data_IF_886794661528
#
_entry.id   IF_886794661528
#
_cell.length_a   1.000
_cell.length_b   1.000
_cell.length_c   1.000
_cell.angle_alpha   90.00
_cell.angle_beta   90.00
_cell.angle_gamma   90.00
#
_symmetry.space_group_name_H-M   'P 1'
#
loop_
_entity.id
_entity.type
_entity.pdbx_description
1 polymer ?
#
# COMPACT_ATOMS: atom_id res chain seq x y z
N UNK A 1 21.08 -14.92 0.02
CA UNK A 1 19.74 -15.53 0.79
C UNK A 1 18.62 -14.26 0.71
N UNK A 2 18.46 -13.86 1.17
CA UNK A 2 17.39 -12.28 1.46
C UNK A 2 16.88 -12.06 0.04
N UNK A 3 17.79 -11.75 -0.66
CA UNK A 3 17.61 -10.85 -2.64
C UNK A 3 16.72 -12.33 -3.11
N UNK A 4 17.30 -13.72 -3.34
CA UNK A 4 16.46 -14.60 -4.05
C UNK A 4 15.00 -14.49 -3.16
N UNK A 5 14.64 -13.81 -2.12
CA UNK A 5 13.23 -14.08 -1.50
C UNK A 5 12.67 -12.51 -1.82
N UNK A 6 13.30 -11.67 -2.26
CA UNK A 6 12.23 -10.53 -2.47
C UNK A 6 12.00 -10.57 -4.10
N UNK A 7 11.04 -11.60 -4.10
CA UNK A 7 9.96 -11.53 -4.95
C UNK A 7 8.57 -10.94 -5.11
N UNK A 8 7.73 -10.13 -6.36
CA UNK A 8 6.81 -9.75 -5.94
C UNK A 8 5.38 -11.00 -5.83
N UNK A 9 5.81 -12.49 -5.68
CA UNK A 9 4.89 -13.44 -5.21
C UNK A 9 5.28 -13.34 -3.55
N UNK A 10 6.48 -13.68 -3.15
CA UNK A 10 6.80 -13.68 -1.45
C UNK A 10 6.15 -12.22 -0.88
N UNK A 11 6.15 -11.16 -1.19
CA UNK A 11 5.82 -9.71 -1.25
C UNK A 11 4.15 -10.01 -1.06
N UNK A 12 3.80 -10.27 -1.90
CA UNK A 12 1.81 -10.48 -1.72
C UNK A 12 1.65 -11.72 -0.68
N UNK A 13 1.99 -13.04 -0.82
CA UNK A 13 1.87 -13.52 0.59
C UNK A 13 2.07 -13.17 1.82
N UNK A 14 3.82 -12.02 1.71
CA UNK A 14 3.81 -11.85 3.00
C UNK A 14 2.78 -10.87 3.13
N UNK A 15 1.84 -9.70 1.91
CA UNK A 15 0.56 -9.03 2.60
C UNK A 15 -0.33 -9.52 2.97
N UNK A 16 -0.85 -10.52 1.90
CA UNK A 16 -1.77 -11.44 2.43
C UNK A 16 -1.80 -11.94 4.19
N UNK A 17 -0.98 -12.95 4.33
CA UNK A 17 -0.77 -13.82 5.60
C UNK A 17 -0.56 -12.70 6.99
N UNK A 18 0.11 -10.88 6.40
CA UNK A 18 0.27 -10.35 7.64
C UNK A 18 -1.41 -9.45 7.92
N UNK A 19 -1.71 -9.53 7.09
CA UNK A 19 -3.52 -8.72 6.97
C UNK A 19 -4.17 -9.83 7.98
N UNK A 20 -3.99 -11.24 7.61
CA UNK A 20 -5.09 -12.23 8.59
C UNK A 20 -4.37 -12.37 9.42
N UNK A 21 -3.28 -12.37 10.06
CA UNK A 21 -2.36 -12.40 11.60
C UNK A 21 -2.59 -10.83 12.07
N UNK A 22 -2.68 -9.79 11.74
CA UNK A 22 -3.33 -8.84 12.01
C UNK A 22 -4.39 -8.90 12.47
N UNK A 23 -5.53 -9.04 11.81
CA UNK A 23 -7.14 -9.53 12.10
C UNK A 23 -7.38 -10.51 13.15
N UNK A 24 -6.61 -11.14 13.23
CA UNK A 24 -6.58 -12.74 14.07
C UNK A 24 -5.98 -11.89 15.48
N UNK A 25 -4.83 -11.00 15.51
CA UNK A 25 -4.59 -10.55 17.30
C UNK A 25 -5.26 -9.30 17.24
N UNK A 26 -6.08 -8.46 16.51
CA UNK A 26 -6.90 -8.09 16.99
C UNK A 26 -8.07 -8.46 17.57
N UNK A 27 -8.56 -9.48 16.84
CA UNK A 27 -10.13 -10.60 17.43
C UNK A 27 -9.48 -11.04 19.01
N UNK A 28 -8.79 -11.47 18.95
CA UNK A 28 -7.85 -12.31 20.51
C UNK A 28 -8.28 -11.04 21.58
N UNK A 29 -7.05 -10.11 20.99
CA UNK A 29 -6.47 -8.68 22.17
C UNK A 29 -6.98 -7.78 22.18
N UNK A 30 -7.89 -7.46 21.03
CA UNK A 30 -8.46 -6.06 20.87
C UNK A 30 -7.32 -4.82 20.33
N UNK A 31 -6.00 -5.48 20.14
CA UNK A 31 -5.30 -4.20 19.73
C UNK A 31 -5.12 -4.35 18.15
N UNK A 32 -4.61 -3.42 17.56
CA UNK A 32 -4.44 -3.11 16.78
C UNK A 32 -3.02 -3.03 16.30
N UNK A 33 -2.14 -3.74 15.57
CA UNK A 33 -0.80 -4.20 15.50
C UNK A 33 -0.38 -3.20 14.53
N UNK A 34 -0.41 -1.85 14.63
CA UNK A 34 0.21 -0.58 14.29
C UNK A 34 -1.16 -0.65 12.31
N UNK A 35 -1.87 -1.68 12.16
CA UNK A 35 -2.50 -1.79 11.10
C UNK A 35 -2.54 -2.96 10.35
N UNK A 36 -3.35 -2.88 9.58
CA UNK A 36 -3.18 -4.51 9.24
C UNK A 36 -2.73 -4.73 7.89
N UNK A 37 -2.12 -4.02 7.15
CA UNK A 37 -1.42 -4.29 6.50
C UNK A 37 0.13 -4.24 7.21
N UNK A 38 0.59 -3.60 8.19
CA UNK A 38 1.99 -3.25 9.02
C UNK A 38 2.68 -4.48 9.02
N UNK A 39 2.05 -5.83 9.39
CA UNK A 39 3.11 -7.32 9.63
C UNK A 39 3.51 -7.42 8.40
N UNK A 40 3.14 -7.38 7.29
CA UNK A 40 3.30 -8.05 5.76
C UNK A 40 4.45 -6.68 5.68
N UNK A 41 4.09 -5.40 5.42
CA UNK A 41 5.03 -4.51 4.86
C UNK A 41 6.14 -4.82 5.49
N UNK A 42 6.25 -4.69 6.98
CA UNK A 42 7.70 -4.91 7.84
C UNK A 42 9.04 -6.64 7.33
N UNK A 43 8.22 -7.48 6.52
CA UNK A 43 8.63 -8.19 6.34
C UNK A 43 9.40 -7.81 4.75
N UNK A 44 8.51 -7.13 3.80
CA UNK A 44 8.51 -7.20 2.65
C UNK A 44 10.36 -5.78 2.47
N UNK A 45 9.72 -4.38 3.42
CA UNK A 45 11.00 -3.63 3.68
C UNK A 45 12.25 -4.33 4.38
N UNK A 46 11.64 -5.50 5.15
CA UNK A 46 13.05 -6.03 5.56
C UNK A 46 14.11 -6.91 4.70
N UNK A 47 12.80 -7.50 4.14
CA UNK A 47 13.64 -8.41 2.51
C UNK A 47 14.24 -7.19 1.52
N UNK A 48 13.81 -6.05 1.59
CA UNK A 48 14.33 -5.09 0.61
C UNK A 48 15.51 -4.46 1.61
N UNK A 49 15.84 -3.74 1.94
CA UNK A 49 16.80 -3.60 3.01
C UNK A 49 16.12 -3.50 4.86
N UNK A 50 17.07 -4.25 5.25
CA UNK A 50 17.01 -4.73 6.91
C UNK A 50 17.14 -3.33 7.39
N UNK A 51 18.10 -1.98 6.86
CA UNK A 51 18.34 -1.54 7.54
C UNK A 51 16.99 -0.27 7.39
N UNK A 52 16.42 -0.42 5.94
CA UNK A 52 15.59 0.58 5.38
C UNK A 52 14.34 -0.09 6.92
N UNK A 53 13.55 -1.14 7.00
CA UNK A 53 12.92 -1.73 7.81
C UNK A 53 12.88 -0.87 9.41
N UNK A 54 13.95 -0.99 9.70
CA UNK A 54 14.66 -0.42 10.90
C UNK A 54 14.22 0.74 11.01
N UNK A 55 14.77 1.81 10.05
CA UNK A 55 14.88 3.37 9.85
C UNK A 55 13.38 3.60 9.59
N UNK A 56 12.32 2.70 9.23
CA UNK A 56 10.64 2.92 9.39
C UNK A 56 10.17 2.72 10.73
N UNK A 57 10.66 1.79 11.22
CA UNK A 57 10.18 1.43 12.70
C UNK A 57 10.28 3.18 13.62
N UNK A 58 11.76 3.16 13.64
CA UNK A 58 12.40 4.25 14.46
C UNK A 58 11.52 5.29 13.85
N UNK A 59 11.59 5.52 12.73
CA UNK A 59 10.60 7.02 12.15
C UNK A 59 9.00 7.33 12.69
N UNK A 60 8.65 5.79 12.71
CA UNK A 60 7.31 5.72 13.65
C UNK A 60 7.07 6.21 14.67
N UNK A 61 7.90 6.27 15.41
CA UNK A 61 8.39 6.91 16.92
C UNK A 61 8.86 8.75 16.87
N UNK A 62 9.61 8.50 16.09
CA UNK A 62 9.62 10.04 15.75
C UNK A 62 9.01 11.08 15.62
N UNK A 63 8.40 10.63 13.93
CA UNK A 63 6.79 11.12 13.64
C UNK A 63 5.58 11.23 14.72
N UNK A 64 5.35 9.97 15.60
CA UNK A 64 4.54 10.26 16.67
C UNK A 64 5.22 11.30 17.56
N UNK A 65 6.40 11.46 18.32
CA UNK A 65 6.39 12.34 19.06
C UNK A 65 6.59 13.97 18.66
N UNK A 66 6.67 13.97 17.33
CA UNK A 66 6.66 15.37 16.61
C UNK A 66 5.48 15.46 16.80
N UNK A 67 4.14 14.83 16.53
CA UNK A 67 2.81 15.03 16.04
C UNK A 67 2.33 15.45 17.71
N UNK A 68 2.81 14.60 18.56
CA UNK A 68 2.01 14.94 19.72
C UNK A 68 2.55 16.23 20.02
N UNK A 69 4.04 16.43 20.10
CA UNK A 69 4.29 17.38 20.53
C UNK A 69 4.01 19.22 20.19
N UNK A 70 3.97 18.79 19.37
CA UNK A 70 3.86 20.73 18.15
C UNK A 70 2.39 20.35 17.13
N UNK A 71 1.73 19.04 17.13
CA UNK A 71 0.78 19.06 15.94
C UNK A 71 -0.56 18.75 16.09
N UNK A 72 -0.18 18.10 17.48
CA UNK A 72 -1.66 17.64 18.22
C UNK A 72 -3.01 18.81 18.92
N UNK A 73 -3.93 19.05 18.26
CA UNK A 73 -4.91 19.79 18.57
C UNK A 73 -6.27 19.20 18.72
N UNK A 74 -7.40 19.11 19.62
CA UNK A 74 -8.28 18.66 20.31
C UNK A 74 -9.06 19.29 19.31
N UNK A 75 -9.21 20.00 18.40
CA UNK A 75 -10.16 20.55 17.87
C UNK A 75 -9.93 19.83 16.29
N UNK A 76 -8.81 18.92 15.99
CA UNK A 76 -9.32 17.89 14.96
C UNK A 76 -10.24 16.80 14.85
N UNK A 77 -11.11 17.05 14.04
CA UNK A 77 -11.92 15.98 13.41
C UNK A 77 -11.26 14.79 13.57
N UNK A 78 -11.94 13.79 13.63
CA UNK A 78 -11.21 11.92 14.07
C UNK A 78 -10.47 11.96 13.29
N UNK A 79 -10.28 12.08 11.97
CA UNK A 79 -9.36 11.49 10.97
C UNK A 79 -8.27 11.97 10.86
N UNK A 80 -8.47 13.80 10.41
CA UNK A 80 -7.25 14.67 10.40
C UNK A 80 -6.17 14.23 10.88
N UNK A 81 -5.77 13.64 11.89
CA UNK A 81 -4.60 13.53 12.69
C UNK A 81 -3.36 12.19 11.22
N UNK A 82 -4.04 11.27 10.65
CA UNK A 82 -3.77 10.68 10.06
C UNK A 82 -3.01 11.42 8.81
N UNK A 83 -3.99 12.06 8.29
CA UNK A 83 -3.34 12.84 6.75
C UNK A 83 -2.04 13.70 7.90
N UNK A 84 -2.01 14.37 8.95
CA UNK A 84 -0.77 15.28 9.46
C UNK A 84 0.13 14.38 9.31
N UNK A 85 -0.50 13.14 10.42
CA UNK A 85 0.89 12.10 10.21
C UNK A 85 1.36 11.35 8.85
N UNK A 86 0.91 11.35 7.94
CA UNK A 86 1.31 10.91 6.15
C UNK A 86 1.96 11.75 5.44
N UNK A 87 1.93 13.19 5.92
CA UNK A 87 2.91 14.34 5.96
C UNK A 87 3.60 14.66 6.36
N UNK A 88 3.63 14.38 7.65
CA UNK A 88 5.03 14.04 8.33
C UNK A 88 5.59 13.22 7.80
N UNK A 89 5.52 12.16 7.39
CA UNK A 89 6.24 10.87 7.01
C UNK A 89 6.78 10.80 5.99
N UNK A 90 5.49 11.39 4.71
CA UNK A 90 6.13 11.03 3.53
C UNK A 90 7.39 12.58 3.44
N UNK A 91 7.57 13.15 3.91
CA UNK A 91 8.55 14.33 4.11
C UNK A 91 9.83 13.84 4.81
N UNK A 92 9.85 13.35 5.84
CA UNK A 92 10.83 12.92 6.83
C UNK A 92 11.55 11.36 6.09
N UNK A 93 10.56 10.76 5.97
CA UNK A 93 11.04 9.24 5.63
C UNK A 93 11.80 9.08 3.94
N UNK A 94 10.79 10.62 2.93
CA UNK A 94 11.60 10.29 1.90
C UNK A 94 12.85 10.79 1.38
N UNK A 95 13.17 12.25 2.66
CA UNK A 95 14.51 12.87 2.59
C UNK A 95 15.42 11.99 3.05
N UNK A 96 15.10 10.33 3.78
CA UNK A 96 16.29 9.65 4.47
C UNK A 96 16.14 8.46 3.24
N UNK A 97 14.94 8.31 2.57
CA UNK A 97 15.24 7.50 1.08
C UNK A 97 16.34 7.80 0.57
N UNK A 98 15.96 9.01 -0.11
CA UNK A 98 17.06 9.73 -0.81
C UNK A 98 18.53 9.74 -0.61
N UNK A 99 18.92 10.05 1.00
CA UNK A 99 19.96 9.50 0.99
C UNK A 99 20.26 8.46 1.07
N UNK A 100 19.78 7.46 1.34
CA UNK A 100 19.57 5.95 1.59
C UNK A 100 20.08 5.47 0.23
N UNK A 101 19.60 5.99 -0.75
CA UNK A 101 19.54 5.79 -2.58
C UNK A 101 21.01 5.70 -2.80
N UNK A 102 21.15 7.58 -2.42
CA UNK A 102 22.56 8.31 -2.79
C UNK A 102 23.94 7.26 -2.25
N UNK A 103 23.32 6.46 -0.78
CA UNK A 103 24.56 6.01 -0.20
C UNK A 103 24.55 4.41 -0.71
N UNK A 104 23.71 4.24 -1.39
CA UNK A 104 23.30 3.01 -1.91
C UNK A 104 23.14 2.13 -0.91
N UNK A 105 22.34 2.05 -0.40
CA UNK A 105 21.64 1.75 0.97
C UNK A 105 20.46 0.77 0.72
N UNK A 106 19.74 1.29 -0.30
CA UNK A 106 18.08 1.30 -0.80
C UNK A 106 17.93 1.23 -2.43
N UNK A 107 17.40 0.20 -2.59
CA UNK A 107 17.68 0.24 -4.37
C UNK A 107 16.35 1.41 -4.90
N UNK A 108 16.47 1.70 -5.76
CA UNK A 108 15.27 2.75 -6.23
C UNK A 108 14.24 1.96 -6.74
N UNK A 109 13.72 2.37 -6.36
CA UNK A 109 12.04 1.21 -6.63
C UNK A 109 10.89 1.65 -6.01
N UNK A 110 9.40 1.78 -6.42
CA UNK A 110 8.54 2.01 -5.53
C UNK A 110 8.24 0.96 -4.52
N UNK A 111 8.49 -0.87 -4.27
CA UNK A 111 8.38 -0.69 -3.62
C UNK A 111 9.25 -0.12 -2.45
N UNK A 112 10.20 0.36 -2.88
CA UNK A 112 11.32 0.82 -1.60
C UNK A 112 10.33 2.01 -1.19
N UNK A 113 9.69 2.80 -1.59
CA UNK A 113 8.85 3.71 -1.47
C UNK A 113 7.80 3.72 -0.52
N UNK A 114 7.34 2.33 -0.85
CA UNK A 114 6.05 1.58 -0.08
C UNK A 114 6.38 2.23 1.84
N UNK A 115 7.80 1.87 2.18
CA UNK A 115 8.21 2.34 3.70
C UNK A 115 8.21 3.77 3.85
N UNK A 116 7.45 4.57 2.84
CA UNK A 116 7.87 5.93 3.44
C UNK A 116 6.07 6.33 3.55
N UNK A 117 5.34 5.89 3.69
CA UNK A 117 4.07 6.07 4.50
C UNK A 117 3.56 5.03 5.86
N UNK A 118 4.21 4.00 5.50
CA UNK A 118 4.01 2.88 7.10
C UNK A 118 4.17 3.72 8.82
N UNK A 119 5.45 4.24 8.49
CA UNK A 119 5.35 5.15 9.47
C UNK A 119 4.60 5.85 10.14
N UNK A 120 3.58 6.67 9.39
CA UNK A 120 2.66 7.31 9.69
C UNK A 120 1.21 6.54 10.20
N UNK A 121 1.10 5.17 9.52
CA UNK A 121 -0.06 4.06 9.90
C UNK A 121 0.42 3.70 11.28
N UNK A 122 1.71 3.56 11.27
CA UNK A 122 2.17 2.86 13.49
C UNK A 122 1.81 4.43 13.96
N UNK A 123 2.47 5.38 13.89
CA UNK A 123 2.27 6.49 14.35
C UNK A 123 0.64 7.06 14.85
N UNK A 124 0.26 6.64 13.35
CA UNK A 124 -1.51 7.17 13.83
C UNK A 124 -2.43 5.93 14.84
N UNK A 125 -2.01 4.87 15.06
CA UNK A 125 -2.44 3.65 16.11
C UNK A 125 -1.67 4.21 17.46
N UNK A 126 -0.69 4.33 17.75
CA UNK A 126 0.34 5.02 18.88
C UNK A 126 -0.70 6.00 19.42
N UNK A 127 -1.67 7.26 19.17
CA UNK A 127 -2.44 7.88 19.24
C UNK A 127 -3.76 7.16 19.37
N UNK A 128 -4.00 6.21 19.19
CA UNK A 128 -5.58 5.58 19.51
C UNK A 128 -5.18 4.31 20.72
N UNK A 129 -4.25 3.86 20.83
CA UNK A 129 -4.08 2.59 21.59
C UNK A 129 -2.29 3.23 22.29
N UNK A 130 -2.44 2.06 23.52
CA UNK A 130 -1.17 2.11 24.10
C UNK A 130 0.24 1.73 23.21
N UNK A 131 1.16 2.50 23.33
CA UNK A 131 2.33 2.19 22.32
C UNK A 131 2.77 0.85 22.57
N UNK A 132 2.80 0.75 24.62
CA UNK A 132 3.64 -0.70 24.32
C UNK A 132 3.04 -2.16 23.80
N UNK A 133 1.18 -1.64 24.28
CA UNK A 133 0.60 -2.77 23.30
C UNK A 133 0.66 -2.75 21.71
N UNK A 134 0.90 -1.92 21.03
CA UNK A 134 1.10 -1.51 19.36
C UNK A 134 2.50 -2.26 19.01
N UNK A 135 3.44 -1.89 19.40
CA UNK A 135 4.53 -2.34 19.44
C UNK A 135 4.68 -3.84 19.66
N UNK A 136 4.21 -4.40 20.98
CA UNK A 136 4.46 -5.92 21.31
C UNK A 136 3.10 -6.28 19.95
N UNK A 137 2.47 -6.11 19.70
CA UNK A 137 1.07 -6.43 19.01
C UNK A 137 2.33 -6.08 17.50
N UNK A 138 2.85 -5.67 16.83
CA UNK A 138 4.09 -5.29 15.99
C UNK A 138 4.50 -6.54 15.59
N UNK A 139 5.78 -6.62 17.15
CA UNK A 139 6.57 -7.32 17.17
C UNK A 139 5.85 -9.25 16.89
N UNK A 140 5.13 -9.15 17.72
CA UNK A 140 4.28 -10.57 17.39
C UNK A 140 3.97 -10.98 16.21
N UNK A 141 2.81 -10.16 15.80
CA UNK A 141 2.15 -10.65 14.35
C UNK A 141 3.27 -10.37 13.22
N UNK A 142 4.37 -9.61 13.25
CA UNK A 142 5.49 -9.74 12.05
C UNK A 142 6.14 -10.68 12.65
N UNK A 143 6.52 -11.51 13.57
CA UNK A 143 7.26 -12.60 13.96
C UNK A 143 6.48 -13.72 13.53
N UNK A 144 5.52 -14.30 13.86
CA UNK A 144 4.15 -15.21 13.24
C UNK A 144 3.72 -14.74 12.29
N UNK A 145 3.93 -13.48 11.01
CA UNK A 145 3.85 -13.83 9.72
C UNK A 145 5.31 -14.32 9.08
N UNK A 146 6.40 -13.72 9.85
CA UNK A 146 7.37 -14.15 9.14
C UNK A 146 7.31 -16.00 8.99
N UNK A 147 7.24 -16.72 10.02
CA UNK A 147 7.35 -17.87 10.74
C UNK A 147 5.87 -18.61 9.84
N UNK A 148 5.11 -18.23 9.14
CA UNK A 148 4.27 -18.74 8.25
C UNK A 148 5.25 -18.87 6.81
N UNK A 149 5.52 -17.88 6.60
CA UNK A 149 5.56 -16.91 5.12
C UNK A 149 7.43 -17.92 4.69
N UNK A 150 8.04 -18.44 5.94
CA UNK A 150 9.08 -18.57 5.43
C UNK A 150 8.81 -20.25 5.67
N UNK A 151 7.65 -20.96 6.27
CA UNK A 151 7.48 -22.24 6.69
C UNK A 151 6.36 -22.54 5.45
N UNK A 152 5.95 -21.76 4.48
CA UNK A 152 4.84 -22.29 3.56
C UNK A 152 6.00 -22.11 2.13
N UNK A 153 7.06 -20.86 2.46
CA UNK A 153 8.41 -20.92 1.01
C UNK A 153 9.16 -22.11 1.18
N UNK A 154 9.55 -22.84 2.26
CA UNK A 154 10.29 -23.77 2.88
C UNK A 154 9.45 -25.43 2.54
N UNK A 155 8.58 -25.02 2.77
CA UNK A 155 7.52 -26.09 2.37
C UNK A 155 7.31 -26.58 0.99
N UNK A 156 6.58 -26.01 0.22
CA UNK A 156 6.52 -25.84 -1.36
C UNK A 156 7.96 -25.75 -1.81
N UNK A 157 9.30 -24.99 -1.34
CA UNK A 157 10.65 -25.19 -2.65
C UNK A 157 11.13 -26.92 -2.08
N UNK A 158 10.84 -27.37 -1.02
CA UNK A 158 11.43 -28.46 -0.32
C UNK A 158 10.56 -30.05 -1.03
N UNK A 159 9.21 -29.81 -0.54
CA UNK A 159 8.29 -30.96 -0.83
C UNK A 159 7.78 -31.44 -2.11
N UNK A 160 7.59 -29.84 -2.83
CA UNK A 160 7.06 -29.62 -4.13
C UNK A 160 8.14 -29.49 -5.41
N UNK A 161 9.29 -29.11 -5.10
CA UNK A 161 10.24 -28.80 -5.87
C UNK A 161 9.45 -27.32 -6.63
N UNK A 162 8.64 -26.95 -6.45
CA UNK A 162 8.00 -25.45 -6.79
C UNK A 162 8.76 -24.33 -6.52
N UNK A 163 9.66 -23.50 -7.82
CA UNK A 163 10.21 -22.66 -7.70
C UNK A 163 9.60 -21.28 -7.87
N UNK A 164 9.56 -20.63 -6.71
CA UNK A 164 8.55 -19.21 -6.08
C UNK A 164 8.95 -18.47 -7.39
N UNK A 165 10.51 -18.39 -7.81
CA UNK A 165 11.13 -17.26 -8.86
C UNK A 165 10.35 -17.63 -10.20
N UNK A 166 9.56 -19.04 -11.13
CA UNK A 166 9.32 -19.29 -12.12
C UNK A 166 8.98 -17.71 -12.98
N UNK A 167 8.53 -17.18 -12.14
CA UNK A 167 7.88 -15.77 -13.18
C UNK A 167 8.78 -14.69 -13.13
N UNK A 168 10.32 -14.71 -12.50
CA UNK A 168 10.93 -13.98 -12.77
C UNK A 168 11.93 -13.87 -13.80
N UNK A 169 12.15 -14.87 -14.66
CA UNK A 169 12.23 -14.93 -16.13
C UNK A 169 11.41 -14.28 -16.95
N UNK A 170 9.95 -14.46 -17.04
CA UNK A 170 9.23 -14.08 -17.67
C UNK A 170 8.77 -12.29 -17.71
N UNK A 171 9.09 -11.83 -16.84
CA UNK A 171 9.31 -10.43 -16.28
C UNK A 171 10.47 -10.10 -16.92
N UNK A 172 11.19 -10.78 -17.43
CA UNK A 172 12.43 -9.95 -18.17
C UNK A 172 11.90 -9.17 -19.52
N UNK A 173 12.12 -7.82 -19.87
CA UNK A 173 12.01 -7.07 -21.06
C UNK A 173 10.40 -6.61 -21.29
N UNK A 174 9.87 -6.79 -20.08
CA UNK A 174 8.54 -5.86 -19.99
C UNK A 174 8.68 -4.82 -19.56
N UNK A 175 7.89 -3.95 -19.84
CA UNK A 175 7.92 -2.70 -19.65
C UNK A 175 7.18 -2.62 -18.10
N UNK A 176 8.58 -1.49 -17.68
CA UNK A 176 8.24 -0.89 -16.19
C UNK A 176 7.18 -0.09 -16.05
N UNK A 177 6.22 -0.18 -14.69
CA UNK A 177 5.77 1.68 -15.01
C UNK A 177 6.70 2.19 -13.41
N UNK A 178 7.08 3.02 -14.57
CA UNK A 178 7.88 4.15 -13.19
C UNK A 178 7.35 5.43 -12.92
N UNK A 179 7.14 5.72 -11.60
CA UNK A 179 6.45 7.52 -11.31
C UNK A 179 7.81 8.21 -11.73
N UNK A 180 7.81 9.46 -12.36
CA UNK A 180 8.38 10.26 -12.33
C UNK A 180 8.17 11.16 -11.06
N UNK A 181 9.12 11.31 -10.36
CA UNK A 181 8.75 12.17 -9.08
C UNK A 181 7.54 12.10 -7.95
N UNK A 182 7.21 10.02 -7.70
CA UNK A 182 6.74 10.04 -7.17
C UNK A 182 6.57 10.65 -5.57
N UNK A 183 7.12 11.26 -5.14
CA UNK A 183 6.91 11.85 -3.82
C UNK A 183 5.72 13.15 -4.45
N UNK A 184 6.04 14.05 -5.16
CA UNK A 184 5.59 15.04 -5.85
C UNK A 184 3.66 14.44 -5.75
N UNK A 185 3.72 13.40 -6.12
CA UNK A 185 2.31 13.20 -6.56
C UNK A 185 1.47 12.33 -5.35
N UNK A 186 2.33 11.86 -4.27
CA UNK A 186 1.67 11.39 -3.07
C UNK A 186 1.74 12.52 -2.40
N UNK A 187 2.78 13.98 -2.08
CA UNK A 187 2.35 14.74 -1.57
C UNK A 187 1.05 15.67 -2.23
N UNK A 188 0.75 16.05 -3.08
CA UNK A 188 -0.42 16.78 -4.00
C UNK A 188 -1.75 15.78 -3.87
N UNK A 189 -1.61 14.41 -3.60
CA UNK A 189 -2.99 13.52 -3.73
C UNK A 189 -2.94 13.61 -2.33
N UNK A 190 -2.51 13.30 -0.90
CA UNK A 190 -2.51 13.72 0.24
C UNK A 190 -3.18 14.85 0.34
N UNK A 191 -2.75 15.84 -0.21
CA UNK A 191 -3.80 17.33 -0.34
C UNK A 191 -4.71 17.57 -0.62
N UNK A 192 -5.36 16.79 -1.96
CA UNK A 192 -6.59 16.66 -2.51
C UNK A 192 -7.33 15.80 -1.45
N UNK A 193 -6.82 14.63 -1.29
CA UNK A 193 -7.36 14.16 -0.40
C UNK A 193 -7.85 14.54 1.15
N UNK A 194 -6.52 15.31 1.48
CA UNK A 194 -7.24 15.81 2.88
C UNK A 194 -7.99 16.94 2.62
N UNK A 195 -8.33 17.76 2.02
CA UNK A 195 -8.93 19.23 1.34
C UNK A 195 -11.03 18.41 1.20
N UNK A 196 -10.78 17.10 0.21
CA UNK A 196 -11.84 16.56 -0.07
C UNK A 196 -12.63 16.61 1.41
N UNK A 197 -11.48 16.19 2.31
CA UNK A 197 -12.12 15.20 3.23
C UNK A 197 -12.47 15.96 4.66
N UNK A 198 -11.88 17.59 4.06
CA UNK A 198 -12.28 18.52 5.36
C UNK A 198 -13.82 19.13 5.07
N UNK A 199 -13.42 19.21 3.48
CA UNK A 199 -15.24 19.81 3.13
C UNK A 199 -16.44 18.40 3.15
N UNK A 200 -16.10 17.77 2.94
CA UNK A 200 -17.23 16.79 2.35
C UNK A 200 -17.13 15.20 4.30
N UNK A 201 -16.59 15.43 4.67
CA UNK A 201 -16.08 14.20 5.52
C UNK A 201 -15.96 12.71 4.69
N UNK A 202 -16.00 12.67 3.75
CA UNK A 202 -15.51 11.92 2.95
C UNK A 202 -14.04 11.14 2.70
N UNK A 203 -14.16 9.57 2.90
CA UNK A 203 -12.51 9.14 2.84
C UNK A 203 -12.33 8.77 1.66
N UNK A 204 -11.60 9.46 0.64
CA UNK A 204 -11.20 9.03 -0.65
C UNK A 204 -10.05 7.90 -0.64
N UNK A 205 -11.01 6.71 -0.63
CA UNK A 205 -10.06 5.49 -1.06
C UNK A 205 -8.78 5.31 -0.20
N UNK A 206 -8.41 5.62 0.97
CA UNK A 206 -7.10 5.65 2.03
C UNK A 206 -6.77 6.32 0.88
N UNK A 207 -5.40 7.26 1.96
CA UNK A 207 -4.55 8.03 1.79
C UNK A 207 -3.37 7.90 0.41
N UNK A 208 -3.10 6.46 0.00
CA UNK A 208 -2.47 6.22 -0.91
C UNK A 208 -3.10 6.08 -2.03
N UNK A 209 -4.25 6.21 -2.47
CA UNK A 209 -4.96 5.82 -3.60
C UNK A 209 -4.89 6.26 -4.92
N UNK A 210 -5.14 7.92 -4.83
CA UNK A 210 -5.60 8.28 -5.87
C UNK A 210 -3.86 8.70 -6.57
N UNK A 211 -2.84 8.63 -6.01
CA UNK A 211 -1.79 9.44 -6.63
C UNK A 211 -1.19 7.71 -7.29
N UNK A 212 -1.87 6.29 -6.76
CA UNK A 212 -1.40 4.97 -7.46
C UNK A 212 -2.21 5.43 -8.65
N UNK A 213 -3.30 5.43 -8.55
CA UNK A 213 -5.04 5.11 -8.95
C UNK A 213 -4.45 6.29 -10.37
N UNK A 214 -3.91 7.16 -10.26
CA UNK A 214 -3.48 8.62 -11.04
C UNK A 214 -2.13 7.91 -12.30
N UNK A 215 -1.60 7.26 -11.56
CA UNK A 215 -0.58 6.74 -12.26
C UNK A 215 -0.49 4.89 -13.12
N UNK A 216 -1.56 4.23 -12.83
CA UNK A 216 -2.13 3.44 -13.16
C UNK A 216 -3.10 3.72 -14.67
N UNK A 217 -3.92 4.99 -14.03
CA UNK A 217 -4.72 5.84 -15.51
C UNK A 217 -4.19 6.49 -16.81
N UNK A 218 -2.61 6.35 -16.54
CA UNK A 218 -1.76 6.84 -17.32
C UNK A 218 -1.54 5.96 -18.70
N UNK A 219 -1.53 4.91 -18.50
CA UNK A 219 -1.23 3.85 -20.03
C UNK A 219 -2.87 3.28 -19.54
N UNK A 220 -3.23 3.01 -20.78
CA UNK A 220 -4.70 2.87 -21.00
C UNK A 220 -5.42 1.60 -20.81
N UNK A 221 -4.18 0.21 -21.14
CA UNK A 221 -3.93 -0.88 -20.60
C UNK A 221 -4.26 -1.18 -19.13
N UNK A 222 -3.34 -0.01 -18.39
CA UNK A 222 -3.55 -0.30 -16.86
C UNK A 222 -4.77 0.31 -16.41
N UNK A 223 -4.96 1.20 -17.25
CA UNK A 223 -6.00 1.90 -16.42
C UNK A 223 -7.34 1.11 -16.50
N UNK A 224 -7.68 0.14 -17.50
CA UNK A 224 -8.60 -0.41 -18.26
C UNK A 224 -8.03 -1.89 -17.31
N UNK A 225 -7.45 -2.46 -16.80
CA UNK A 225 -6.80 -3.22 -16.02
C UNK A 225 -7.60 -3.20 -14.64
N UNK A 226 -6.74 -2.12 -14.27
CA UNK A 226 -7.04 -1.04 -12.60
C UNK A 226 -8.72 -0.94 -12.30
N UNK A 227 -9.36 -0.55 -13.35
CA UNK A 227 -10.88 -0.02 -13.28
C UNK A 227 -11.40 -2.08 -13.34
N UNK A 228 -11.51 -2.07 -13.58
CA UNK A 228 -11.77 -3.86 -14.18
C UNK A 228 -11.59 -4.58 -12.62
N UNK A 229 -10.86 -4.12 -11.89
CA UNK A 229 -9.99 -4.92 -11.02
C UNK A 229 -11.53 -4.36 -9.76
N UNK A 230 -10.84 -2.93 -9.73
CA UNK A 230 -11.80 -2.64 -8.82
C UNK A 230 -13.03 -2.96 -8.85
N UNK A 231 -13.57 -3.16 -10.28
CA UNK A 231 -15.28 -3.66 -10.33
C UNK A 231 -15.41 -4.85 -9.99
N UNK A 232 -14.71 -5.64 -10.17
CA UNK A 232 -14.93 -7.50 -10.17
C UNK A 232 -14.39 -7.66 -8.32
N UNK A 233 -13.31 -6.82 -8.04
CA UNK A 233 -13.34 -6.99 -6.88
C UNK A 233 -14.50 -6.20 -5.91
N UNK A 234 -14.91 -5.04 -6.07
CA UNK A 234 -16.28 -4.70 -5.38
C UNK A 234 -17.65 -5.64 -5.77
N UNK A 235 -17.69 -6.03 -6.86
CA UNK A 235 -18.98 -7.16 -7.02
C UNK A 235 -19.03 -7.90 -6.33
N UNK A 236 -17.71 -8.71 -5.93
CA UNK A 236 -17.61 -9.99 -5.24
C UNK A 236 -17.56 -9.86 -3.68
N UNK A 237 -16.92 -8.60 -3.29
CA UNK A 237 -16.92 -7.93 -1.89
C UNK A 237 -18.35 -7.86 -1.37
N UNK A 238 -19.22 -7.18 -1.87
CA UNK A 238 -20.35 -6.84 -2.28
C UNK A 238 -21.43 -7.86 -1.87
N UNK A 239 -21.08 -8.71 -2.83
CA UNK A 239 -21.87 -10.35 -2.77
C UNK A 239 -21.77 -11.28 -1.42
N UNK A 240 -20.71 -11.33 -1.22
CA UNK A 240 -19.77 -12.38 -0.31
C UNK A 240 -20.25 -11.21 1.39
N UNK A 241 -20.56 -9.72 1.30
CA UNK A 241 -21.02 -9.31 2.40
C UNK A 241 -22.62 -8.81 2.34
N UNK A 242 -23.12 -9.33 1.79
CA UNK A 242 -24.36 -9.45 1.27
C UNK A 242 -24.90 -11.07 2.15
N UNK A 243 -24.19 -12.57 1.87
CA UNK A 243 -24.64 -12.87 2.70
C UNK A 243 -23.52 -13.74 3.89
N UNK A 244 -22.81 -12.55 4.11
CA UNK A 244 -22.02 -12.91 5.44
C UNK A 244 -21.92 -11.82 6.52
N UNK A 245 -21.82 -11.81 7.54
CA UNK A 245 -21.62 -10.38 8.82
C UNK A 245 -20.14 -10.00 8.65
N UNK A 246 -19.40 -10.02 7.40
CA UNK A 246 -18.29 -9.84 7.37
C UNK A 246 -18.35 -8.12 7.31
N UNK A 247 -17.78 -7.17 8.26
CA UNK A 247 -17.95 -6.06 8.60
C UNK A 247 -16.46 -5.57 8.94
N UNK A 248 -15.93 -4.16 8.78
CA UNK A 248 -15.11 -3.39 9.51
C UNK A 248 -13.44 -3.87 8.79
N UNK A 249 -13.28 -4.40 9.77
CA UNK A 249 -11.74 -4.70 9.53
C UNK A 249 -11.48 -6.14 8.52
N UNK A 250 -12.33 -7.26 8.54
CA UNK A 250 -12.73 -8.21 7.77
C UNK A 250 -12.72 -8.24 6.65
N UNK A 251 -13.66 -7.38 6.34
CA UNK A 251 -14.09 -6.97 5.01
C UNK A 251 -13.03 -6.09 4.14
N UNK A 252 -11.83 -5.29 5.51
CA UNK A 252 -10.82 -5.08 4.21
C UNK A 252 -10.19 -5.73 4.10
N UNK A 253 -9.83 -6.75 4.80
CA UNK A 253 -8.89 -8.00 4.53
C UNK A 253 -9.49 -8.88 3.75
N UNK A 254 -10.75 -9.03 3.51
CA UNK A 254 -11.34 -9.81 2.29
C UNK A 254 -10.90 -9.09 0.75
N UNK A 255 -11.07 -7.95 1.29
CA UNK A 255 -10.93 -7.58 -0.29
C UNK A 255 -9.16 -6.97 -0.40
N UNK A 256 -8.70 -7.32 0.49
CA UNK A 256 -7.13 -7.03 0.41
C UNK A 256 -7.29 -8.52 -0.51
N UNK A 257 -7.55 -9.74 0.15
CA UNK A 257 -7.17 -10.76 -0.58
C UNK A 257 -7.92 -11.11 -1.81
N UNK A 258 -8.82 -10.34 -2.34
CA UNK A 258 -9.52 -10.42 -3.53
C UNK A 258 -8.91 -9.92 -4.49
N UNK A 259 -7.84 -8.79 -3.91
CA UNK A 259 -6.97 -7.64 -4.75
C UNK A 259 -6.24 -7.82 -5.12
N UNK A 260 -5.43 -9.41 -4.01
CA UNK A 260 -4.03 -9.88 -4.23
C UNK A 260 -3.91 -11.01 -5.26
N UNK A 261 -5.48 -11.54 -5.17
CA UNK A 261 -5.54 -12.46 -6.37
C UNK A 261 -5.98 -12.21 -7.32
N UNK A 262 -6.62 -11.07 -7.91
CA UNK A 262 -7.07 -10.75 -9.04
C UNK A 262 -5.72 -9.72 -9.79
N UNK A 263 -5.23 -9.29 -9.06
CA UNK A 263 -3.42 -8.62 -9.48
C UNK A 263 -2.71 -10.06 -10.08
N UNK A 264 -2.60 -11.00 -9.05
CA UNK A 264 -1.85 -12.18 -9.61
C UNK A 264 -2.31 -12.91 -10.67
N UNK A 265 -3.48 -13.04 -10.65
CA UNK A 265 -4.46 -13.74 -12.04
C UNK A 265 -4.00 -12.64 -13.31
N UNK A 266 -4.28 -11.43 -13.31
CA UNK A 266 -4.07 -10.81 -14.66
C UNK A 266 -2.32 -10.78 -14.96
N UNK A 267 -1.56 -10.25 -14.24
CA UNK A 267 -0.36 -10.77 -14.62
C UNK A 267 -0.26 -12.00 -15.29
N UNK A 268 -0.44 -13.09 -14.51
CA UNK A 268 -0.62 -14.70 -15.03
C UNK A 268 -1.15 -14.77 -16.90
N UNK A 269 -1.95 -14.17 -17.14
CA UNK A 269 -2.87 -13.94 -18.34
C UNK A 269 -1.67 -13.20 -19.30
N UNK A 270 -1.69 -11.96 -18.77
CA UNK A 270 -0.77 -10.85 -19.76
C UNK A 270 0.59 -11.73 -19.80
N UNK A 271 1.20 -12.42 -19.10
CA UNK A 271 2.52 -13.97 -19.40
C UNK A 271 2.00 -14.59 -20.24
N UNK A 272 0.75 -15.43 -20.11
CA UNK A 272 0.20 -16.75 -20.80
C UNK A 272 0.43 -15.97 -22.28
N UNK A 273 -0.46 -14.23 -22.41
CA UNK A 273 -0.47 -13.80 -23.69
C UNK A 273 0.84 -13.41 -24.66
N UNK A 274 1.86 -13.63 -24.02
CA UNK A 274 3.16 -12.93 -24.38
C UNK A 274 3.31 -11.58 -24.91
N UNK A 275 2.05 -10.80 -23.92
CA UNK A 275 2.11 -9.37 -23.63
C UNK A 275 3.23 -8.83 -23.74
N UNK A 276 4.05 -7.62 -24.68
CA UNK A 276 5.22 -6.76 -23.92
C UNK A 276 4.86 -5.74 -22.57
N UNK A 277 3.63 -5.90 -22.73
CA UNK A 277 3.02 -5.02 -21.34
C UNK A 277 2.97 -5.71 -20.48
N UNK A 278 3.25 -5.48 -19.12
CA UNK A 278 2.36 -6.37 -18.04
C UNK A 278 1.88 -4.76 -17.07
N UNK A 279 0.87 -4.89 -16.40
CA UNK A 279 -0.04 -3.82 -16.22
C UNK A 279 0.49 -3.22 -14.77
N UNK A 280 0.89 -3.89 -14.23
CA UNK A 280 1.42 -3.68 -12.29
C UNK A 280 3.02 -3.94 -12.05
N UNK A 281 3.51 -4.08 -13.26
CA UNK A 281 4.83 -4.38 -12.75
C UNK A 281 6.04 -3.22 -12.43
N UNK A 282 6.42 -3.67 -11.02
CA UNK A 282 7.32 -2.35 -9.85
C UNK A 282 6.01 -1.78 -8.86
N UNK A 283 4.97 -2.19 -9.43
CA UNK A 283 3.63 -1.05 -8.84
C UNK A 283 2.72 -2.32 -7.43
N UNK A 284 3.00 -3.66 -7.50
CA UNK A 284 2.13 -4.90 -7.87
C UNK A 284 1.49 -4.58 -5.91
N UNK A 285 2.70 -4.18 -5.00
CA UNK A 285 1.65 -4.16 -3.68
C UNK A 285 0.94 -3.01 -3.78
N UNK A 286 1.29 -1.59 -3.94
CA UNK A 286 0.83 -0.70 -4.65
C UNK A 286 -0.56 -0.80 -5.20
N UNK A 287 -1.30 -1.42 -6.37
CA UNK A 287 -2.02 -1.60 -7.09
C UNK A 287 -2.95 -2.40 -5.94
N UNK A 288 -2.47 -3.65 -5.66
CA UNK A 288 -3.38 -4.13 -4.73
C UNK A 288 -3.55 -3.40 -3.26
N UNK A 289 -3.04 -2.85 -2.74
CA UNK A 289 -3.16 -1.53 -1.12
C UNK A 289 -4.88 -1.03 -2.10
N UNK A 290 -4.34 0.07 -3.33
CA UNK A 290 -5.01 0.94 -3.76
C UNK A 290 -6.82 0.13 -4.20
N UNK A 291 -6.71 -1.08 -4.48
CA UNK A 291 -8.16 -1.75 -4.87
C UNK A 291 -8.72 -1.96 -3.90
N UNK A 292 -7.71 -2.24 -3.15
CA UNK A 292 -8.23 -2.46 -1.71
C UNK A 292 -9.67 -1.16 -1.03
N UNK A 293 -8.27 -0.29 -1.18
CA UNK A 293 -9.03 0.27 -0.52
C UNK A 293 -10.31 1.80 -1.11
N UNK A 294 -9.85 1.20 -2.11
CA UNK A 294 -11.05 1.74 -3.07
C UNK A 294 -12.35 0.81 -2.82
N UNK A 295 -12.32 -0.03 -2.93
CA UNK A 295 -13.30 -0.88 -3.00
C UNK A 295 -14.04 -0.85 -1.42
N UNK A 296 -13.21 -0.76 -0.19
CA UNK A 296 -13.64 -0.73 0.78
C UNK A 296 -14.54 0.44 1.23
N UNK A 297 -14.16 1.33 1.00
CA UNK A 297 -14.52 2.97 0.81
C UNK A 297 -16.00 2.50 0.48
N UNK A 298 -15.97 2.17 -1.29
CA UNK A 298 -16.86 2.64 -2.32
C UNK A 298 -17.97 1.33 -1.41
N UNK A 299 -17.75 0.41 -0.32
CA UNK A 299 -18.76 -0.39 0.46
C UNK A 299 -19.14 0.84 1.32
N UNK A 300 -18.27 1.37 1.94
CA UNK A 300 -18.45 1.74 2.81
C UNK A 300 -19.25 3.34 2.81
N UNK A 301 -19.57 4.38 1.46
CA UNK A 301 -20.07 5.03 1.11
C UNK A 301 -21.49 5.00 0.23
N UNK A 302 -22.20 5.87 0.29
CA UNK A 302 -23.33 5.72 -0.68
C UNK A 302 -22.85 6.15 -2.32
N UNK A 303 -24.04 5.06 -2.98
CA UNK A 303 -23.64 5.27 -4.69
C UNK A 303 -23.65 6.80 -5.28
N UNK A 304 -23.95 7.56 -4.32
CA UNK A 304 -23.76 8.86 -4.90
C UNK A 304 -22.79 9.30 -4.50
N UNK A 305 -21.99 9.21 -3.84
CA UNK A 305 -20.54 9.52 -3.24
C UNK A 305 -19.21 8.86 -3.97
N UNK A 306 -19.55 7.86 -4.81
CA UNK A 306 -19.18 6.67 -5.27
C UNK A 306 -18.76 7.78 -6.68
N UNK A 307 -19.68 8.36 -7.77
CA UNK A 307 -18.96 9.50 -8.67
C UNK A 307 -18.22 10.14 -8.45
N UNK A 308 -18.13 10.89 -6.98
CA UNK A 308 -17.27 12.40 -7.12
C UNK A 308 -15.71 11.31 -6.56
N UNK A 309 -15.61 10.18 -5.91
CA UNK A 309 -14.58 9.68 -5.39
C UNK A 309 -13.70 9.54 -7.54
N UNK A 310 -14.62 8.76 -8.08
CA UNK A 310 -13.56 8.40 -9.54
C UNK A 310 -13.48 9.76 -10.21
N UNK A 311 -14.70 10.73 -10.12
CA UNK A 311 -14.25 12.48 -10.62
C UNK A 311 -12.59 13.00 -10.14
N UNK A 312 -12.73 12.06 -8.77
CA UNK A 312 -11.63 13.29 -7.96
C UNK A 312 -10.27 12.51 -7.94
N UNK A 313 -10.66 10.82 -8.48
CA UNK A 313 -8.95 9.87 -8.99
C UNK A 313 -8.94 10.36 -10.55
N UNK A 314 -9.66 10.48 -11.39
CA UNK A 314 -9.71 11.03 -12.51
C UNK A 314 -9.03 12.53 -12.56
N UNK A 315 -9.24 13.56 -11.84
CA UNK A 315 -8.42 14.23 -12.04
C UNK A 315 -7.13 14.61 -11.27
N UNK A 316 -7.08 13.83 -10.40
CA UNK A 316 -5.64 13.19 -9.85
C UNK A 316 -5.16 12.93 -10.77
N UNK A 317 -5.24 11.64 -11.88
CA UNK A 317 -4.75 11.76 -12.65
C UNK A 317 -4.45 12.68 -13.67
N UNK A 318 -5.03 13.44 -14.46
CA UNK A 318 -4.99 14.55 -15.67
C UNK A 318 -4.30 15.81 -14.85
N UNK A 319 -3.79 15.75 -13.60
CA UNK A 319 -3.21 16.56 -12.73
C UNK A 319 -1.58 15.59 -12.86
N UNK A 320 -2.01 14.94 -13.03
CA UNK A 320 -0.11 13.70 -12.55
C UNK A 320 -0.32 13.96 -14.19
N UNK A 321 -0.37 13.53 -15.25
CA UNK A 321 -0.57 13.42 -16.55
C UNK A 321 0.38 15.00 -16.99
N UNK A 322 -0.44 15.88 -16.66
CA UNK A 322 0.49 17.07 -16.93
C UNK A 322 1.43 17.53 -16.12
N UNK A 323 1.41 17.24 -15.07
CA UNK A 323 3.01 17.70 -14.26
C UNK A 323 3.88 16.51 -15.00
N UNK A 324 3.78 15.23 -15.26
CA UNK A 324 4.71 14.61 -15.70
C UNK A 324 5.33 15.21 -17.01
N UNK A 325 4.43 15.40 -17.73
CA UNK A 325 5.24 15.90 -19.48
C UNK A 325 5.66 17.35 -19.56
N UNK A 326 4.78 18.39 -18.52
CA UNK A 326 5.60 19.67 -18.20
C UNK A 326 6.98 20.03 -17.31
N UNK A 327 6.42 19.28 -15.98
CA UNK A 327 8.02 20.04 -15.69
C UNK A 327 8.99 19.74 -15.78
N UNK A 328 9.69 18.78 -16.72
CA UNK A 328 10.84 18.73 -17.36
C UNK A 328 10.94 19.84 -18.32
N UNK A 329 10.04 20.68 -19.21
CA UNK A 329 10.09 21.29 -19.96
C UNK A 329 10.43 23.04 -18.57
N UNK A 330 9.71 22.76 -17.97
CA UNK A 330 9.45 23.94 -16.69
C UNK A 330 11.16 24.24 -15.51
N UNK A 331 11.68 23.28 -15.74
CA UNK A 331 13.10 22.80 -14.97
C UNK A 331 14.02 22.65 -15.99
N UNK A 332 14.22 22.77 -17.59
CA UNK A 332 14.91 23.43 -18.52
C UNK A 332 14.81 24.68 -19.03
N UNK A 333 14.12 25.69 -18.19
CA UNK A 333 13.91 26.58 -18.68
C UNK A 333 14.60 27.81 -17.58
#
# INVERSE_FOLDING_TARGET
>A
MFESLNTPEVSRLALVIGAFTSVAYKNIYGINPGGVIVPGFIIILFLISPIWCITTLVLSFVIYFIYKRFLEQTSYKRKTPMYVLSFLSLGVANLIALLYIQLGWLVDSLDSLSGTLLPAVIAFTFTKQQINKVVKGIALTTLFTAFILFATYGLFSYLFDLDFDTLKPLYLGKEIIEFKYPFIHFYITLAVGYLIYRYKDIRPGGYMVAPIAAVLLIHPLTAITFLLGCLIVYTITQLICKFTLIVGLKRYTLALFLSTIYVWITELLFLYFDSTILPFKGSNIYVIVTIMSYVNDTILYSKKEIKFYIFVTVIAAIIDYILTESLPELLAS
#
